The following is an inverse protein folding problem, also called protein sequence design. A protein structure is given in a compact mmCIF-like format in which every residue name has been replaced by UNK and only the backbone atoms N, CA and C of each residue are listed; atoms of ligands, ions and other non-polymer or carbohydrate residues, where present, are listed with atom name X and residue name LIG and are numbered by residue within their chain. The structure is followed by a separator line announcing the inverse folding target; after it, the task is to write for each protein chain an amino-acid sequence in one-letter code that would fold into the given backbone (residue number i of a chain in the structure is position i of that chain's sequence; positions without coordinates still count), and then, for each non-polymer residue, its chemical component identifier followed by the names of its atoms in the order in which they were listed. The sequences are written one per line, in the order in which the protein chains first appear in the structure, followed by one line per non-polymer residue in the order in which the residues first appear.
data_IF_260133883167
#
_entry.id   IF_260133883167
#
_cell.length_a   1.000
_cell.length_b   1.000
_cell.length_c   1.000
_cell.angle_alpha   90.00
_cell.angle_beta   90.00
_cell.angle_gamma   90.00
#
_symmetry.space_group_name_H-M   'P 1'
#
loop_
_entity.id
_entity.type
_entity.pdbx_description
1 polymer ?
#
# COMPACT_ATOMS: atom_id res chain seq x y z
N UNK A 1 -8.17 21.79 -27.26
CA UNK A 1 -9.40 22.45 -28.01
C UNK A 1 -10.74 22.18 -27.84
N UNK A 2 -10.98 21.04 -27.73
CA UNK A 2 -12.51 21.06 -26.89
C UNK A 2 -13.23 21.71 -25.66
N UNK A 3 -12.02 21.89 -24.46
CA UNK A 3 -12.76 22.21 -23.37
C UNK A 3 -12.86 23.73 -23.35
N UNK A 4 -11.38 24.46 -24.51
CA UNK A 4 -11.66 25.42 -24.44
C UNK A 4 -13.24 26.13 -25.37
N UNK A 5 -13.23 25.01 -26.38
CA UNK A 5 -14.34 25.25 -27.30
C UNK A 5 -15.91 25.02 -25.91
N UNK A 6 -15.92 24.30 -25.76
CA UNK A 6 -16.89 24.02 -24.67
C UNK A 6 -16.84 25.20 -23.31
N UNK A 7 -15.96 25.81 -23.25
CA UNK A 7 -16.07 26.92 -22.06
C UNK A 7 -16.57 28.48 -22.68
N UNK A 8 -15.63 28.63 -24.04
CA UNK A 8 -16.30 29.65 -24.83
C UNK A 8 -17.80 29.67 -25.32
N UNK A 9 -18.56 28.38 -25.41
CA UNK A 9 -19.71 28.36 -26.02
C UNK A 9 -20.41 28.52 -24.40
N UNK A 10 -20.50 28.31 -23.46
CA UNK A 10 -21.46 27.84 -22.49
C UNK A 10 -21.06 29.33 -21.46
N UNK A 11 -20.23 29.75 -21.46
CA UNK A 11 -19.32 31.32 -20.91
C UNK A 11 -20.10 31.19 -19.41
N UNK A 12 -19.46 30.42 -18.73
CA UNK A 12 -19.78 30.51 -17.28
C UNK A 12 -18.64 31.34 -16.45
N UNK A 13 -20.06 31.86 -15.51
CA UNK A 13 -19.21 32.59 -14.30
C UNK A 13 -17.74 31.70 -13.81
N UNK A 14 -18.11 30.84 -12.98
CA UNK A 14 -17.50 29.99 -12.39
C UNK A 14 -17.02 28.93 -13.16
N UNK A 15 -15.91 28.32 -12.70
CA UNK A 15 -15.55 26.89 -13.25
C UNK A 15 -14.57 26.09 -12.30
N UNK A 16 -14.99 24.43 -12.42
CA UNK A 16 -14.72 24.11 -11.17
C UNK A 16 -14.44 22.89 -12.11
N UNK A 17 -13.07 22.33 -12.61
CA UNK A 17 -12.01 21.42 -12.83
C UNK A 17 -12.43 20.03 -11.96
N UNK A 18 -12.87 18.95 -12.30
CA UNK A 18 -13.38 17.96 -12.03
C UNK A 18 -12.66 16.57 -12.51
N UNK A 19 -12.34 15.59 -11.92
CA UNK A 19 -12.22 13.87 -12.99
C UNK A 19 -10.89 14.03 -13.06
N UNK A 20 -10.39 14.31 -12.13
CA UNK A 20 -8.37 14.45 -12.67
C UNK A 20 -7.55 14.40 -11.31
N UNK A 21 -6.17 14.50 -11.48
CA UNK A 21 -5.15 14.30 -10.29
C UNK A 21 -5.14 15.80 -10.55
N UNK A 22 -4.70 16.27 -9.21
CA UNK A 22 -4.30 18.11 -9.66
C UNK A 22 -3.74 18.70 -10.23
N UNK A 23 -2.85 18.17 -10.78
CA UNK A 23 -1.92 18.55 -11.90
C UNK A 23 -3.03 18.72 -13.11
N UNK A 24 -3.87 17.85 -13.39
CA UNK A 24 -4.91 17.91 -14.66
C UNK A 24 -5.55 19.00 -14.25
N UNK A 25 -6.05 19.04 -13.00
CA UNK A 25 -7.33 19.98 -12.85
C UNK A 25 -6.26 21.87 -12.94
N UNK A 26 -5.72 21.73 -12.44
CA UNK A 26 -4.90 22.92 -12.35
C UNK A 26 -4.61 23.58 -14.15
N UNK A 27 -4.11 22.71 -14.87
CA UNK A 27 -3.92 23.00 -16.67
C UNK A 27 -5.27 23.34 -16.91
N UNK A 28 -6.56 22.69 -16.49
CA UNK A 28 -7.54 22.75 -16.96
C UNK A 28 -8.57 24.41 -16.46
N UNK A 29 -7.83 24.68 -15.24
CA UNK A 29 -8.19 26.08 -14.62
C UNK A 29 -7.45 27.24 -15.64
N UNK A 30 -6.27 26.99 -16.04
CA UNK A 30 -5.28 27.99 -16.63
C UNK A 30 -5.66 28.04 -18.10
N UNK A 31 -6.46 26.75 -18.85
CA UNK A 31 -7.08 26.94 -20.11
C UNK A 31 -8.52 27.79 -19.70
N UNK A 32 -9.20 27.96 -18.39
CA UNK A 32 -10.34 28.48 -18.51
C UNK A 32 -9.67 30.17 -18.42
N UNK A 33 -8.79 30.32 -17.66
CA UNK A 33 -8.29 31.67 -17.69
C UNK A 33 -7.67 32.36 -18.97
N UNK A 34 -7.23 31.25 -19.62
CA UNK A 34 -6.78 31.58 -21.43
C UNK A 34 -7.92 31.83 -22.00
N UNK A 35 -9.32 31.57 -21.86
CA UNK A 35 -10.63 32.03 -23.02
C UNK A 35 -11.58 32.67 -21.64
N UNK A 36 -10.75 33.44 -21.59
CA UNK A 36 -11.50 34.80 -20.12
C UNK A 36 -12.26 34.38 -18.79
N UNK A 37 -12.01 33.43 -18.09
CA UNK A 37 -12.95 33.37 -17.26
C UNK A 37 -11.76 33.50 -16.04
N UNK A 38 -12.41 34.74 -15.00
CA UNK A 38 -11.38 35.15 -13.92
C UNK A 38 -10.86 34.53 -13.41
N UNK A 39 -9.18 34.68 -13.00
CA UNK A 39 -8.65 33.52 -12.29
C UNK A 39 -9.13 33.58 -10.72
N UNK A 40 -9.54 34.46 -10.35
CA UNK A 40 -10.79 33.96 -8.95
C UNK A 40 -12.37 33.40 -8.90
N UNK A 41 -12.45 33.03 -10.51
CA UNK A 41 -13.89 32.66 -10.71
C UNK A 41 -13.26 31.11 -10.91
N UNK A 42 -11.96 30.81 -10.82
CA UNK A 42 -11.40 29.36 -11.32
C UNK A 42 -11.27 28.67 -9.62
N UNK A 43 -11.97 27.43 -9.46
CA UNK A 43 -11.84 26.96 -8.34
C UNK A 43 -11.04 25.25 -8.43
N UNK A 44 -9.90 25.02 -8.09
CA UNK A 44 -9.35 23.58 -8.12
C UNK A 44 -9.49 22.82 -6.47
N UNK A 45 -10.33 22.11 -6.78
CA UNK A 45 -10.66 21.70 -5.52
C UNK A 45 -10.54 20.33 -4.94
N UNK A 46 -10.04 19.97 -3.68
CA UNK A 46 -9.85 18.91 -3.39
C UNK A 46 -10.86 18.19 -3.20
N UNK A 47 -10.89 16.31 -2.52
CA UNK A 47 -11.95 16.14 -2.44
C UNK A 47 -12.39 16.15 -0.81
N UNK A 48 -13.26 16.80 -0.37
CA UNK A 48 -14.26 17.29 0.47
C UNK A 48 -14.66 18.86 0.91
N UNK A 49 -13.76 19.29 -0.28
CA UNK A 49 -13.77 20.27 -0.36
C UNK A 49 -15.04 21.21 -1.06
N UNK A 50 -15.48 22.32 -0.40
CA UNK A 50 -17.20 22.62 -0.80
C UNK A 50 -17.04 23.70 -1.08
N UNK A 51 -18.14 24.60 -2.02
CA UNK A 51 -18.19 25.24 -2.62
C UNK A 51 -20.16 26.60 -2.15
N UNK A 52 -19.72 26.93 -2.06
CA UNK A 52 -21.20 28.02 -1.54
C UNK A 52 -21.55 28.67 -2.74
N UNK A 53 -22.63 28.77 -3.37
CA UNK A 53 -22.88 29.58 -4.20
C UNK A 53 -24.35 30.12 -3.83
N UNK A 54 -24.39 31.73 -3.76
CA UNK A 54 -25.34 32.19 -3.24
C UNK A 54 -25.64 33.74 -4.08
N UNK A 55 -26.48 34.04 -4.15
CA UNK A 55 -26.95 35.17 -5.47
C UNK A 55 -25.93 35.38 -6.53
N UNK A 56 -25.75 34.52 -7.12
CA UNK A 56 -24.08 34.34 -8.05
C UNK A 56 -22.61 35.01 -7.71
N UNK A 57 -22.87 34.48 -6.29
CA UNK A 57 -21.24 34.73 -6.15
C UNK A 57 -20.68 33.45 -5.17
N UNK A 58 -19.55 32.73 -5.73
CA UNK A 58 -18.92 31.34 -5.44
C UNK A 58 -17.86 31.56 -4.57
N UNK A 59 -17.92 31.07 -3.10
CA UNK A 59 -16.73 31.09 -2.36
C UNK A 59 -16.86 29.89 -1.48
N UNK A 60 -15.49 29.54 -1.08
CA UNK A 60 -15.42 28.12 -0.14
C UNK A 60 -16.14 27.92 0.80
N UNK A 61 -16.63 26.79 0.94
CA UNK A 61 -17.28 26.64 2.35
C UNK A 61 -16.48 26.04 3.32
N UNK A 62 -16.98 25.45 4.50
CA UNK A 62 -16.44 24.48 5.31
C UNK A 62 -15.72 23.05 4.63
N UNK A 63 -14.80 22.73 4.79
CA UNK A 63 -14.32 21.60 4.45
C UNK A 63 -14.85 20.41 4.93
N UNK A 64 -16.01 19.17 4.57
CA UNK A 64 -16.25 18.11 5.27
C UNK A 64 -15.11 16.87 5.11
N UNK A 65 -15.28 15.97 6.22
CA UNK A 65 -14.57 15.13 5.92
C UNK A 65 -14.90 13.86 4.94
N UNK A 66 -13.97 13.51 4.30
CA UNK A 66 -14.59 12.22 3.05
C UNK A 66 -12.84 11.25 3.11
N UNK A 67 -13.11 10.07 3.35
CA UNK A 67 -12.25 9.25 2.84
C UNK A 67 -12.28 8.28 2.01
N UNK A 68 -11.16 7.39 1.16
CA UNK A 68 -11.57 6.83 0.26
C UNK A 68 -12.23 5.31 1.10
N UNK A 69 -13.26 5.10 0.07
CA UNK A 69 -13.61 3.97 0.52
C UNK A 69 -13.34 2.59 -1.00
N UNK A 70 -13.11 1.94 -0.08
CA UNK A 70 -12.50 0.73 -1.18
C UNK A 70 -13.25 -0.28 -1.26
N UNK A 71 -13.36 -0.81 -2.54
CA UNK A 71 -14.69 -1.61 -2.66
C UNK A 71 -13.85 -3.05 -3.52
N UNK A 72 -14.62 -4.54 -2.79
CA UNK A 72 -13.43 -5.51 -3.07
C UNK A 72 -14.71 -6.51 -3.54
N UNK A 73 -14.51 -6.57 -5.21
CA UNK A 73 -16.08 -6.95 -5.72
C UNK A 73 -17.50 -6.29 -5.22
N UNK A 74 -18.22 -7.47 -4.73
CA UNK A 74 -19.90 -6.77 -4.51
C UNK A 74 -19.68 -6.45 -3.19
N UNK A 75 -18.50 -6.59 -2.12
CA UNK A 75 -18.95 -6.05 -1.08
C UNK A 75 -18.71 -4.39 -0.78
N UNK A 76 -19.53 -4.07 -0.67
CA UNK A 76 -19.71 -2.41 0.07
C UNK A 76 -19.09 -1.95 1.56
N UNK A 77 -19.12 -3.07 2.27
CA UNK A 77 -18.86 -2.95 3.43
C UNK A 77 -16.98 -2.33 3.63
N UNK A 78 -16.86 -2.44 2.51
CA UNK A 78 -14.98 -1.92 2.17
C UNK A 78 -14.02 -3.09 3.02
N UNK A 79 -13.17 -2.95 2.40
CA UNK A 79 -11.82 -3.90 2.85
C UNK A 79 -11.05 -3.12 4.39
N UNK A 80 -11.43 -4.53 5.22
CA UNK A 80 -10.47 -4.10 6.90
C UNK A 80 -8.90 -3.42 6.09
N UNK A 81 -8.82 -2.06 6.96
CA UNK A 81 -7.27 -1.95 6.71
C UNK A 81 -6.40 -2.91 7.01
N UNK A 82 -6.41 -3.74 7.63
CA UNK A 82 -5.80 -4.95 7.95
C UNK A 82 -4.98 -5.37 6.67
N UNK A 83 -6.72 -5.78 5.55
CA UNK A 83 -6.05 -6.53 3.84
C UNK A 83 -5.78 -5.53 3.33
N UNK A 84 -5.87 -4.47 2.85
CA UNK A 84 -4.75 -3.54 2.26
C UNK A 84 -3.78 -3.35 2.19
N UNK A 85 -3.40 -3.75 3.70
CA UNK A 85 -2.08 -3.01 4.52
C UNK A 85 -1.24 -4.00 3.84
N UNK A 86 -1.81 -5.91 4.16
CA UNK A 86 -1.30 -6.87 3.49
C UNK A 86 -1.10 -7.16 2.13
N UNK A 87 -2.22 -6.61 1.28
CA UNK A 87 -2.19 -6.15 -0.30
C UNK A 87 -1.38 -5.33 -0.65
N UNK A 88 -0.86 -4.51 -0.37
CA UNK A 88 0.24 -3.71 -0.59
C UNK A 88 1.78 -4.15 -0.09
N UNK A 89 1.95 -4.80 0.94
CA UNK A 89 3.28 -5.60 1.06
C UNK A 89 3.34 -6.61 0.22
N UNK A 90 2.67 -7.37 -0.01
CA UNK A 90 2.36 -8.42 -0.90
C UNK A 90 2.90 -7.99 -2.89
N UNK A 91 2.51 -6.59 -3.24
CA UNK A 91 2.53 -6.03 -4.38
C UNK A 91 4.09 -5.37 -4.44
N UNK A 92 4.22 -5.41 -3.11
CA UNK A 92 5.39 -4.11 -3.45
C UNK A 92 6.95 -4.96 -2.89
N UNK A 93 6.88 -6.13 -1.94
CA UNK A 93 7.85 -6.91 -1.48
C UNK A 93 7.42 -8.35 -1.46
N UNK A 94 6.42 -8.67 -1.54
CA UNK A 94 6.15 -10.21 -2.14
C UNK A 94 6.22 -10.74 -0.69
N UNK A 95 6.07 -12.23 -1.10
CA UNK A 95 6.00 -13.23 0.59
C UNK A 95 7.26 -14.02 0.21
N UNK A 96 6.72 -14.56 1.45
CA UNK A 96 8.18 -15.67 1.84
C UNK A 96 7.92 -16.54 2.94
N UNK A 97 7.19 -18.24 2.68
CA UNK A 97 6.89 -18.84 3.39
C UNK A 97 8.10 -19.62 3.92
N UNK A 98 8.04 -19.70 4.95
CA UNK A 98 8.65 -21.03 6.03
C UNK A 98 8.25 -21.95 6.52
N UNK A 99 8.74 -23.15 6.05
CA UNK A 99 8.42 -24.49 6.48
C UNK A 99 8.70 -24.98 7.43
N UNK A 100 8.45 -25.22 8.70
CA UNK A 100 9.60 -25.45 9.72
C UNK A 100 9.17 -27.41 10.62
N UNK A 101 9.57 -28.72 10.26
CA UNK A 101 9.30 -29.58 11.06
C UNK A 101 9.87 -29.55 11.43
N UNK A 102 9.37 -29.96 13.03
CA UNK A 102 9.69 -30.24 14.48
C UNK A 102 9.05 -31.12 15.33
N UNK A 103 9.97 -31.71 16.00
CA UNK A 103 9.08 -32.91 17.67
C UNK A 103 8.71 -31.99 18.53
N UNK A 104 7.22 -31.89 18.48
CA UNK A 104 6.71 -30.93 19.80
C UNK A 104 7.09 -31.63 21.17
N UNK A 105 7.36 -33.07 21.28
CA UNK A 105 7.39 -33.77 22.70
C UNK A 105 9.18 -33.39 22.70
N UNK A 106 9.92 -33.89 22.08
CA UNK A 106 11.52 -33.86 22.62
C UNK A 106 12.30 -32.00 22.19
N UNK A 107 11.08 -31.38 21.95
CA UNK A 107 11.38 -30.09 21.39
C UNK A 107 12.97 -29.60 20.46
N UNK A 108 12.94 -30.69 19.69
CA UNK A 108 13.50 -30.00 18.28
C UNK A 108 12.94 -30.21 17.00
N UNK A 109 13.88 -29.56 15.86
CA UNK A 109 14.12 -29.60 14.54
C UNK A 109 14.28 -31.00 13.87
N UNK A 110 13.11 -31.50 13.15
CA UNK A 110 13.03 -33.09 12.46
C UNK A 110 13.51 -32.58 11.10
N UNK A 111 13.80 -31.50 10.59
CA UNK A 111 14.78 -30.81 9.50
C UNK A 111 14.79 -29.47 9.22
N UNK A 112 16.03 -29.23 8.60
CA UNK A 112 16.32 -28.30 8.05
C UNK A 112 14.89 -27.17 7.80
N UNK A 113 14.86 -25.87 8.35
CA UNK A 113 13.60 -25.02 7.66
C UNK A 113 13.73 -25.15 6.16
N UNK A 114 12.71 -24.90 5.86
CA UNK A 114 12.55 -24.71 4.05
C UNK A 114 11.89 -23.41 3.76
N UNK A 115 12.19 -22.74 3.07
CA UNK A 115 12.37 -21.17 2.13
C UNK A 115 11.57 -21.13 1.15
N UNK A 116 10.22 -20.54 0.69
CA UNK A 116 9.37 -20.63 -0.44
C UNK A 116 9.55 -18.92 -0.56
N UNK A 117 9.69 -18.72 -1.54
CA UNK A 117 9.34 -16.98 -2.06
C UNK A 117 9.00 -17.04 -3.21
N UNK A 118 7.77 -16.14 -3.01
CA UNK A 118 6.90 -15.68 -4.43
C UNK A 118 7.02 -13.76 -4.31
N UNK A 119 7.12 -13.27 -4.96
CA UNK A 119 7.22 -11.93 -5.95
C UNK A 119 8.50 -11.36 -4.94
N UNK A 120 9.17 -11.91 -4.27
CA UNK A 120 10.46 -11.53 -3.38
C UNK A 120 11.60 -11.26 -4.55
N UNK A 121 12.13 -12.65 -4.40
CA UNK A 121 13.25 -13.04 -5.31
C UNK A 121 13.37 -14.00 -6.12
N UNK A 122 13.90 -13.89 -7.52
CA UNK A 122 13.79 -15.32 -8.25
C UNK A 122 14.87 -15.99 -7.58
N UNK A 123 14.43 -17.05 -7.35
CA UNK A 123 14.65 -18.49 -6.23
C UNK A 123 15.99 -18.54 -7.10
N UNK A 124 15.87 -18.54 -8.36
CA UNK A 124 17.28 -19.48 -8.86
C UNK A 124 18.53 -18.55 -8.76
N UNK A 125 18.58 -17.39 -8.90
CA UNK A 125 19.87 -16.68 -8.47
C UNK A 125 19.97 -15.73 -7.10
N UNK A 126 18.72 -16.27 -6.26
CA UNK A 126 18.97 -16.25 -5.22
C UNK A 126 19.31 -17.54 -4.07
N UNK A 127 19.87 -18.13 -4.82
CA UNK A 127 20.06 -19.52 -3.50
C UNK A 127 20.90 -19.83 -2.66
N UNK A 128 22.21 -18.27 -2.94
CA UNK A 128 23.04 -19.03 -1.54
C UNK A 128 22.50 -17.71 -0.68
N UNK A 129 21.49 -16.55 -1.02
CA UNK A 129 21.04 -15.73 -0.04
C UNK A 129 19.62 -16.53 0.86
N UNK A 130 19.01 -17.33 -0.07
CA UNK A 130 18.18 -18.40 0.87
C UNK A 130 18.79 -19.36 2.24
N UNK A 131 19.93 -20.15 1.00
CA UNK A 131 20.16 -20.89 1.79
C UNK A 131 20.92 -20.33 3.62
N UNK A 132 21.33 -19.28 3.41
CA UNK A 132 22.03 -18.30 4.52
C UNK A 132 20.90 -18.09 5.29
N UNK A 133 19.79 -17.68 5.05
CA UNK A 133 18.43 -17.61 5.80
C UNK A 133 17.96 -19.22 6.30
N UNK A 134 18.10 -19.89 5.78
CA UNK A 134 17.49 -21.10 6.20
C UNK A 134 18.40 -21.24 7.49
N UNK A 135 19.97 -21.47 7.56
CA UNK A 135 20.71 -21.85 8.18
C UNK A 135 20.82 -20.56 9.54
N UNK A 136 20.27 -19.63 8.93
CA UNK A 136 19.94 -18.67 10.78
C UNK A 136 18.75 -18.98 11.38
N UNK A 137 17.57 -19.50 10.20
CA UNK A 137 16.26 -19.42 11.26
C UNK A 137 16.80 -20.70 11.93
N UNK A 138 17.11 -21.47 10.81
CA UNK A 138 17.77 -23.18 11.86
C UNK A 138 18.11 -23.16 12.99
N UNK A 139 19.54 -22.05 12.85
CA UNK A 139 20.35 -21.74 14.37
C UNK A 139 19.37 -21.13 15.39
N UNK A 140 18.82 -20.44 15.43
CA UNK A 140 17.85 -19.44 16.14
C UNK A 140 16.78 -20.20 16.90
N UNK A 141 16.06 -21.10 15.68
CA UNK A 141 15.23 -22.10 16.56
C UNK A 141 15.68 -23.51 17.30
N UNK A 142 17.03 -23.32 16.88
CA UNK A 142 17.42 -24.68 17.53
C UNK A 142 17.83 -24.52 19.00
N UNK A 143 17.97 -22.93 19.20
CA UNK A 143 18.74 -22.36 20.39
C UNK A 143 17.20 -22.23 21.68
N UNK A 144 16.17 -21.63 20.96
CA UNK A 144 14.64 -21.14 21.24
C UNK A 144 14.18 -22.64 21.68
N UNK A 145 14.38 -23.83 20.94
CA UNK A 145 13.99 -25.23 21.41
C UNK A 145 14.38 -26.14 22.76
N UNK A 146 15.94 -25.24 22.75
CA UNK A 146 16.67 -25.89 24.27
C UNK A 146 15.49 -25.49 25.08
N UNK A 147 14.72 -24.45 25.24
CA UNK A 147 13.54 -24.45 26.90
C UNK A 147 12.39 -24.75 26.23
N UNK A 148 11.63 -24.57 27.18
CA UNK A 148 10.01 -24.23 26.96
C UNK A 148 9.47 -23.38 26.09
N UNK A 149 9.47 -23.80 24.69
CA UNK A 149 8.92 -22.89 24.19
C UNK A 149 7.25 -22.59 23.49
N UNK A 150 7.02 -21.89 23.13
CA UNK A 150 4.98 -21.92 22.52
C UNK A 150 5.39 -21.75 21.01
N UNK A 151 4.39 -21.91 20.16
CA UNK A 151 4.21 -21.92 18.85
C UNK A 151 4.02 -20.50 18.45
N UNK A 152 3.84 -19.15 19.45
CA UNK A 152 3.91 -17.45 19.15
C UNK A 152 5.19 -17.28 19.26
N UNK A 153 6.32 -17.78 20.10
CA UNK A 153 7.75 -17.61 20.49
C UNK A 153 8.31 -18.40 18.66
N UNK A 154 8.15 -19.40 18.43
CA UNK A 154 8.84 -19.93 17.20
C UNK A 154 8.17 -18.85 15.94
N UNK A 155 7.25 -18.64 15.66
CA UNK A 155 6.92 -17.75 14.58
C UNK A 155 7.42 -16.58 14.72
N UNK A 156 7.29 -15.84 15.36
CA UNK A 156 7.63 -14.41 16.01
C UNK A 156 9.69 -14.57 15.75
N UNK A 157 10.26 -15.26 16.52
CA UNK A 157 11.48 -15.38 16.06
C UNK A 157 12.21 -16.17 14.58
N UNK A 158 11.11 -16.54 14.40
CA UNK A 158 11.73 -17.52 12.75
C UNK A 158 11.16 -15.56 11.77
N UNK A 159 10.04 -14.40 12.31
CA UNK A 159 9.39 -13.42 11.69
C UNK A 159 10.83 -12.42 11.79
N UNK A 160 11.57 -12.80 13.05
CA UNK A 160 12.24 -11.28 13.31
C UNK A 160 13.65 -11.38 12.89
N UNK A 161 14.13 -12.68 12.35
CA UNK A 161 15.37 -13.45 12.15
C UNK A 161 15.66 -12.83 10.39
N UNK A 162 14.55 -13.79 9.94
CA UNK A 162 14.33 -13.00 8.68
C UNK A 162 13.82 -11.58 8.04
N UNK A 163 12.90 -11.26 8.57
CA UNK A 163 13.04 -9.87 8.40
C UNK A 163 14.21 -8.84 8.47
N UNK A 164 15.28 -8.67 9.68
CA UNK A 164 16.21 -8.15 10.19
C UNK A 164 16.94 -8.63 8.70
N UNK A 165 17.14 -10.27 8.47
CA UNK A 165 18.21 -10.53 7.31
C UNK A 165 17.28 -10.08 5.62
N UNK A 166 16.61 -10.15 5.63
CA UNK A 166 16.19 -9.40 4.08
C UNK A 166 16.61 -8.34 4.36
N UNK A 167 16.26 -7.47 5.05
CA UNK A 167 16.43 -6.09 5.17
C UNK A 167 17.60 -5.72 4.68
N UNK A 168 18.79 -6.21 5.69
CA UNK A 168 20.06 -5.73 5.59
C UNK A 168 20.77 -6.13 3.98
N UNK A 169 19.83 -7.43 3.02
CA UNK A 169 20.26 -7.59 2.14
C UNK A 169 20.00 -7.28 0.56
N UNK A 170 18.86 -6.47 0.92
CA UNK A 170 17.55 -6.17 -0.20
C UNK A 170 17.12 -4.98 0.09
N UNK A 171 16.70 -4.49 1.38
CA UNK A 171 15.95 -2.82 1.98
C UNK A 171 14.57 -3.31 1.80
N UNK A 172 14.12 -4.48 1.42
CA UNK A 172 12.71 -4.80 1.45
C UNK A 172 12.45 -5.92 2.76
N UNK A 173 10.99 -5.48 2.73
CA UNK A 173 10.58 -6.60 4.27
C UNK A 173 9.38 -7.10 3.21
N UNK A 174 9.48 -8.56 2.93
CA UNK A 174 8.39 -9.48 2.81
C UNK A 174 7.79 -9.85 3.58
N UNK A 175 6.49 -10.11 3.32
CA UNK A 175 5.28 -10.95 4.22
C UNK A 175 6.05 -12.24 4.54
N UNK A 176 6.50 -12.41 5.74
CA UNK A 176 7.36 -13.63 5.98
C UNK A 176 5.57 -14.44 6.89
N UNK A 177 5.78 -15.87 6.19
CA UNK A 177 4.46 -16.51 7.11
C UNK A 177 5.47 -18.16 7.72
N UNK A 178 5.59 -18.23 8.44
CA UNK A 178 6.22 -19.11 9.36
C UNK A 178 4.92 -20.40 9.40
#
# INVERSE_FOLDING_TARGET
EEQKLMMLLTKPKYFFPVHGEYRMLKIHAELAEEVGIPKENSFVLSNGDTILLNKGTARLGPRIHVDDIYVDGNDLSGLSTAVLRDRQILSEDGMVSVLISMDSHEGKLLAKPVIISRGFVYMKDSFPMIREAENLVGQALSQLLAGKTTFGEIKNTTRDVLSQYFYRKTKRNPMIIP
#
